data_IF_851187082430
#
_entry.id   IF_851187082430
#
_cell.length_a   1.000
_cell.length_b   1.000
_cell.length_c   1.000
_cell.angle_alpha   90.00
_cell.angle_beta   90.00
_cell.angle_gamma   90.00
#
_symmetry.space_group_name_H-M   'P 1'
#
loop_
_entity.id
_entity.type
_entity.pdbx_description
1 polymer ?
#
# COMPACT_ATOMS: atom_id res chain seq x y z
N UNK A 1 21.82 30.23 -15.87
CA UNK A 1 20.86 32.20 -16.78
C UNK A 1 19.79 31.79 -16.02
N UNK A 2 19.44 32.52 -15.14
CA UNK A 2 18.48 33.17 -14.40
C UNK A 2 17.44 33.98 -15.12
N UNK A 3 16.70 33.59 -16.11
CA UNK A 3 15.52 34.35 -16.64
C UNK A 3 14.38 33.63 -16.01
N UNK A 4 14.13 34.80 -15.51
CA UNK A 4 12.64 34.91 -14.49
C UNK A 4 11.23 34.47 -15.60
N UNK A 5 10.81 33.65 -15.37
CA UNK A 5 9.83 33.34 -16.59
C UNK A 5 8.25 33.92 -15.78
N UNK A 6 7.65 34.79 -16.20
CA UNK A 6 6.62 35.66 -15.47
C UNK A 6 5.71 34.93 -15.69
N UNK A 7 5.07 34.46 -14.56
CA UNK A 7 3.85 33.62 -13.95
C UNK A 7 2.52 34.36 -13.97
N UNK A 8 1.96 34.73 -14.68
CA UNK A 8 0.85 35.60 -14.38
C UNK A 8 -0.73 35.41 -14.24
N UNK A 9 -2.09 35.68 -13.40
CA UNK A 9 -3.01 35.19 -13.07
C UNK A 9 -3.45 34.11 -12.71
N UNK A 10 -4.58 33.24 -12.89
CA UNK A 10 -5.12 31.67 -12.26
C UNK A 10 -3.42 31.02 -12.09
N UNK A 11 -3.02 30.97 -13.14
CA UNK A 11 -1.67 29.76 -13.46
C UNK A 11 -0.16 30.03 -11.98
N UNK A 12 -0.38 31.16 -11.69
CA UNK A 12 0.73 31.83 -10.57
C UNK A 12 -0.53 31.36 -9.00
N UNK A 13 -1.47 31.94 -9.02
CA UNK A 13 -2.09 31.07 -7.86
C UNK A 13 -2.11 29.92 -7.56
N UNK A 14 -1.90 29.01 -8.44
CA UNK A 14 -2.30 27.46 -8.96
C UNK A 14 -1.01 27.24 -8.32
N UNK A 15 -0.16 27.60 -8.87
CA UNK A 15 1.10 26.87 -8.48
C UNK A 15 1.58 27.69 -7.10
N UNK A 16 1.39 28.60 -6.81
CA UNK A 16 1.44 29.45 -5.34
C UNK A 16 0.92 28.55 -4.26
N UNK A 17 -0.31 27.57 -4.55
CA UNK A 17 -1.26 27.24 -3.56
C UNK A 17 -1.82 28.42 -2.97
N UNK A 18 -2.18 29.38 -3.67
CA UNK A 18 -2.71 30.47 -3.41
C UNK A 18 -4.46 31.23 -3.48
N UNK A 19 -4.46 30.72 -4.75
CA UNK A 19 -5.85 30.93 -5.69
C UNK A 19 -7.12 30.34 -4.91
N UNK A 20 -8.30 31.00 -4.98
CA UNK A 20 -9.48 30.55 -3.93
C UNK A 20 -10.04 29.53 -4.46
N UNK A 21 -10.06 28.79 -5.67
CA UNK A 21 -10.16 28.21 -7.02
C UNK A 21 -9.20 26.76 -5.92
N UNK A 22 -8.39 26.71 -6.34
CA UNK A 22 -7.21 26.18 -5.49
C UNK A 22 -7.62 25.12 -4.80
N UNK A 23 -7.65 25.96 -3.48
CA UNK A 23 -8.18 25.64 -1.98
C UNK A 23 -9.45 25.07 -2.32
N UNK A 24 -10.48 25.87 -2.64
CA UNK A 24 -11.30 25.26 -2.80
C UNK A 24 -11.88 24.04 -3.34
N UNK A 25 -11.18 23.78 -4.62
CA UNK A 25 -11.19 22.66 -4.87
C UNK A 25 -10.41 21.37 -4.24
N UNK A 26 -9.20 21.62 -4.01
CA UNK A 26 -7.95 20.73 -3.49
C UNK A 26 -8.48 20.51 -1.92
N UNK A 27 -8.96 21.34 -1.12
CA UNK A 27 -9.72 21.04 0.61
C UNK A 27 -10.62 20.76 0.50
N UNK A 28 -11.75 20.76 -0.56
CA UNK A 28 -13.12 20.35 -0.67
C UNK A 28 -13.01 18.78 -1.51
N UNK A 29 -12.06 18.02 -1.81
CA UNK A 29 -11.87 16.83 -2.19
C UNK A 29 -11.32 16.23 -1.29
N UNK A 30 -10.15 16.59 -0.71
CA UNK A 30 -9.29 16.02 0.53
C UNK A 30 -9.92 16.00 1.96
N UNK A 31 -11.53 17.25 2.38
CA UNK A 31 -11.93 16.32 2.95
C UNK A 31 -12.52 15.88 3.01
N UNK A 32 -13.36 15.75 1.94
CA UNK A 32 -14.38 14.93 1.49
C UNK A 32 -13.90 13.18 1.64
N UNK A 33 -12.49 12.94 1.07
CA UNK A 33 -11.71 11.81 1.10
C UNK A 33 -11.43 11.58 2.61
N UNK A 34 -11.23 12.60 3.36
CA UNK A 34 -11.16 12.21 4.95
C UNK A 34 -12.15 11.62 5.74
N UNK A 35 -13.34 12.56 5.67
CA UNK A 35 -14.71 12.19 5.94
C UNK A 35 -15.60 10.93 5.64
N UNK A 36 -14.87 10.75 4.28
CA UNK A 36 -15.34 8.97 3.90
C UNK A 36 -14.19 8.07 4.60
N UNK A 37 -13.02 8.37 4.36
CA UNK A 37 -11.67 7.58 5.47
C UNK A 37 -12.48 7.27 6.77
N UNK A 38 -12.75 8.57 7.49
CA UNK A 38 -13.52 8.35 8.88
C UNK A 38 -14.43 7.51 9.38
N UNK A 39 -15.49 7.49 8.14
CA UNK A 39 -17.09 6.91 7.92
C UNK A 39 -16.39 5.74 7.97
N UNK A 40 -15.72 5.33 7.12
CA UNK A 40 -15.26 3.86 6.47
C UNK A 40 -14.35 3.21 7.84
N UNK A 41 -13.86 3.72 8.66
CA UNK A 41 -13.14 3.22 10.17
C UNK A 41 -13.52 3.33 10.62
N UNK A 42 -14.57 4.15 11.32
CA UNK A 42 -15.02 4.10 12.22
C UNK A 42 -16.69 2.79 12.39
N UNK A 43 -17.04 3.00 10.81
CA UNK A 43 -18.20 1.57 10.75
C UNK A 43 -17.13 0.51 10.71
N UNK A 44 -15.91 0.57 10.10
CA UNK A 44 -15.37 -1.12 10.27
C UNK A 44 -14.99 -1.12 11.84
N UNK A 45 -14.33 -0.47 13.02
CA UNK A 45 -14.35 -0.67 13.84
C UNK A 45 -15.53 -1.03 15.03
N UNK A 46 -16.86 -0.31 14.58
CA UNK A 46 -18.29 -0.66 15.10
C UNK A 46 -18.38 -2.37 14.78
N UNK A 47 -17.81 -2.42 13.67
CA UNK A 47 -18.37 -4.39 13.12
C UNK A 47 -17.51 -5.34 13.61
N UNK A 48 -15.88 -4.64 13.70
CA UNK A 48 -15.03 -5.53 14.58
C UNK A 48 -15.47 -5.66 15.92
N UNK A 49 -15.42 -4.79 16.26
CA UNK A 49 -15.83 -4.72 17.89
C UNK A 49 -17.68 -5.85 18.18
N UNK A 50 -18.27 -5.85 17.49
CA UNK A 50 -19.55 -6.61 17.83
C UNK A 50 -19.45 -7.78 16.92
N UNK A 51 -18.33 -8.42 16.53
CA UNK A 51 -18.17 -9.41 15.77
C UNK A 51 -17.09 -9.96 17.27
N UNK A 52 -16.17 -9.40 16.92
CA UNK A 52 -15.50 -9.56 18.64
C UNK A 52 -16.13 -10.10 19.96
N UNK A 53 -17.31 -9.45 20.79
CA UNK A 53 -17.66 -9.42 21.58
C UNK A 53 -18.67 -11.43 21.81
N UNK A 54 -19.02 -11.26 19.80
CA UNK A 54 -20.09 -12.37 19.64
C UNK A 54 -19.05 -13.59 19.74
N UNK A 55 -18.05 -13.38 19.25
CA UNK A 55 -16.80 -14.52 19.32
C UNK A 55 -16.62 -14.91 20.59
N UNK A 56 -16.07 -13.86 21.91
CA UNK A 56 -16.39 -14.40 23.53
C UNK A 56 -17.51 -15.36 24.21
N UNK A 57 -18.84 -14.65 23.24
CA UNK A 57 -19.97 -14.57 23.97
C UNK A 57 -20.13 -16.62 23.11
N UNK A 58 -19.57 -16.84 22.48
CA UNK A 58 -19.91 -18.13 21.38
C UNK A 58 -19.71 -19.46 22.57
N UNK A 59 -20.21 -19.95 22.86
CA UNK A 59 -19.70 -21.36 23.83
C UNK A 59 -19.61 -22.34 22.96
N UNK A 60 -19.74 -22.97 21.57
CA UNK A 60 -19.82 -24.04 20.26
C UNK A 60 -18.84 -23.61 19.81
N UNK A 61 -17.88 -24.99 19.43
CA UNK A 61 -16.66 -24.75 18.53
C UNK A 61 -17.25 -23.93 17.26
N UNK A 62 -18.24 -24.71 16.80
CA UNK A 62 -18.84 -24.26 15.66
C UNK A 62 -19.04 -22.63 15.02
N UNK A 63 -19.96 -22.30 16.38
CA UNK A 63 -20.33 -20.77 16.89
C UNK A 63 -18.82 -19.76 16.49
N UNK A 64 -18.50 -20.27 17.38
CA UNK A 64 -16.68 -19.31 17.10
C UNK A 64 -16.20 -19.37 15.66
N UNK A 65 -15.85 -20.68 15.03
CA UNK A 65 -15.24 -21.16 13.48
C UNK A 65 -16.10 -20.40 12.75
N UNK A 66 -17.37 -20.10 12.88
CA UNK A 66 -18.75 -18.70 12.20
C UNK A 66 -18.31 -17.75 11.99
N UNK A 67 -18.08 -17.12 13.48
CA UNK A 67 -17.66 -15.75 14.07
C UNK A 67 -16.42 -15.21 13.49
N UNK A 68 -15.47 -16.01 13.56
CA UNK A 68 -14.36 -15.86 13.32
C UNK A 68 -14.32 -15.98 11.55
N UNK A 69 -14.98 -16.60 10.87
CA UNK A 69 -14.76 -16.15 9.23
C UNK A 69 -15.63 -15.16 9.09
N UNK A 70 -17.14 -14.36 9.76
CA UNK A 70 -17.92 -13.15 9.14
C UNK A 70 -16.89 -11.82 9.70
N UNK A 71 -15.97 -12.50 10.80
CA UNK A 71 -15.24 -11.25 11.01
C UNK A 71 -13.82 -11.17 10.03
N UNK A 72 -13.16 -12.36 9.67
CA UNK A 72 -12.55 -12.17 8.61
C UNK A 72 -13.22 -11.32 7.16
N UNK A 73 -14.03 -11.81 7.18
CA UNK A 73 -14.75 -10.82 5.75
C UNK A 73 -15.50 -9.29 5.90
N UNK A 74 -15.57 -9.14 7.23
CA UNK A 74 -15.99 -8.24 7.30
C UNK A 74 -14.06 -7.23 7.62
N UNK A 75 -13.67 -7.55 8.03
CA UNK A 75 -12.23 -6.91 7.90
C UNK A 75 -11.49 -6.91 6.32
N UNK A 76 -11.71 -8.15 5.72
CA UNK A 76 -11.54 -7.36 4.12
C UNK A 76 -12.36 -6.78 3.54
N UNK A 77 -13.83 -6.61 3.83
CA UNK A 77 -14.75 -5.80 3.28
C UNK A 77 -13.82 -4.35 3.99
N UNK A 78 -13.78 -4.30 4.68
CA UNK A 78 -13.05 -2.54 5.23
C UNK A 78 -11.74 -2.35 4.70
N UNK A 79 -11.12 -3.28 4.61
CA UNK A 79 -9.48 -3.20 3.94
C UNK A 79 -9.19 -2.71 2.39
N UNK A 80 -10.28 -3.38 1.59
CA UNK A 80 -11.24 -3.25 0.22
C UNK A 80 -11.30 -1.46 0.29
N UNK A 81 -12.44 -1.16 1.35
CA UNK A 81 -12.55 0.31 0.93
C UNK A 81 -11.64 1.32 1.44
N UNK A 82 -10.47 0.97 2.46
CA UNK A 82 -9.86 1.96 2.68
C UNK A 82 -8.60 1.49 1.60
N UNK A 83 -8.58 0.59 0.94
CA UNK A 83 -7.56 0.53 -0.92
C UNK A 83 -8.14 1.15 -1.31
N UNK A 84 -9.44 1.97 -1.65
CA UNK A 84 -10.26 2.93 -2.08
C UNK A 84 -9.97 4.42 -1.73
N UNK A 85 -9.91 4.45 -0.95
CA UNK A 85 -9.64 5.43 -0.20
C UNK A 85 -8.17 5.70 -0.40
N UNK A 86 -7.09 5.32 -0.53
CA UNK A 86 -5.64 5.27 -1.04
C UNK A 86 -5.83 5.81 -2.12
N UNK A 87 -6.37 5.03 -3.27
CA UNK A 87 -6.87 5.23 -4.80
C UNK A 87 -6.88 6.56 -5.34
N UNK A 88 -8.21 7.15 -4.35
CA UNK A 88 -8.55 8.95 -4.43
C UNK A 88 -7.63 9.70 -4.00
N UNK A 89 -6.95 9.37 -2.59
CA UNK A 89 -5.73 10.45 -3.02
C UNK A 89 -4.70 10.45 -4.12
N UNK A 90 -3.99 9.07 -4.44
CA UNK A 90 -3.04 9.22 -5.52
C UNK A 90 -3.73 9.99 -6.35
N UNK A 91 -4.71 9.45 -7.23
CA UNK A 91 -5.81 10.41 -8.14
C UNK A 91 -5.52 11.98 -8.18
N UNK A 92 -5.82 12.27 -6.86
CA UNK A 92 -6.21 13.56 -6.57
C UNK A 92 -4.92 14.44 -6.68
N UNK A 93 -3.71 13.78 -6.16
CA UNK A 93 -2.24 14.35 -6.26
C UNK A 93 -1.69 13.92 -7.51
N UNK A 94 -2.03 13.36 -8.61
CA UNK A 94 -1.65 13.19 -9.84
C UNK A 94 -2.19 14.51 -10.40
N UNK A 95 -3.73 14.60 -10.09
CA UNK A 95 -4.33 15.63 -10.84
C UNK A 95 -3.43 16.96 -10.85
N UNK A 96 -3.09 17.25 -9.40
CA UNK A 96 -2.86 18.46 -8.80
C UNK A 96 -1.14 18.34 -9.83
N UNK A 97 -0.57 17.43 -9.82
CA UNK A 97 1.30 17.38 -9.94
C UNK A 97 0.83 17.63 -11.80
N UNK A 98 0.04 16.97 -12.69
CA UNK A 98 0.25 17.15 -13.60
C UNK A 98 -0.60 18.67 -14.47
N UNK A 99 -1.18 19.13 -13.51
CA UNK A 99 -1.70 20.39 -14.11
C UNK A 99 -0.35 21.17 -13.74
N UNK A 100 0.22 21.02 -12.71
CA UNK A 100 1.65 21.83 -12.59
C UNK A 100 2.70 21.78 -13.52
N UNK A 101 2.48 20.61 -13.77
CA UNK A 101 3.31 20.27 -15.20
C UNK A 101 2.75 21.08 -16.16
N UNK A 102 1.37 20.53 -16.92
CA UNK A 102 0.47 21.54 -17.69
C UNK A 102 1.29 23.18 -17.57
N UNK A 103 1.03 23.80 -16.41
CA UNK A 103 1.02 24.81 -16.42
C UNK A 103 2.39 25.87 -16.63
N UNK A 104 3.80 24.69 -16.01
CA UNK A 104 5.06 24.67 -16.45
C UNK A 104 5.40 24.92 -17.95
N UNK A 105 4.77 23.95 -18.89
CA UNK A 105 5.01 23.46 -20.45
C UNK A 105 4.49 24.83 -20.79
N UNK A 106 3.34 25.29 -20.60
CA UNK A 106 2.10 26.61 -21.34
C UNK A 106 3.47 27.82 -20.94
N UNK A 107 3.98 27.87 -19.75
CA UNK A 107 4.39 29.32 -19.64
C UNK A 107 6.53 29.11 -20.25
N UNK A 108 6.79 27.79 -20.59
CA UNK A 108 7.86 27.99 -21.18
C UNK A 108 7.57 27.75 -22.95
N UNK A 109 6.31 27.31 -23.19
CA UNK A 109 5.73 27.82 -24.61
C UNK A 109 5.68 28.85 -24.95
N UNK A 110 4.65 29.52 -24.09
CA UNK A 110 4.69 31.54 -24.07
C UNK A 110 6.19 32.12 -24.36
N UNK A 111 7.19 31.84 -23.58
CA UNK A 111 8.60 32.73 -23.68
C UNK A 111 9.13 31.84 -24.93
N UNK A 112 9.00 30.71 -25.18
CA UNK A 112 9.68 30.32 -26.30
C UNK A 112 8.88 31.11 -27.67
N UNK A 113 7.66 31.32 -27.55
CA UNK A 113 6.95 32.33 -28.81
C UNK A 113 7.02 33.59 -28.92
N UNK A 114 7.78 34.15 -27.66
CA UNK A 114 7.93 35.59 -27.78
C UNK A 114 9.43 35.92 -27.94
N UNK A 115 10.38 34.98 -27.59
CA UNK A 115 11.60 35.09 -27.06
C UNK A 115 12.49 34.11 -27.97
N UNK A 116 12.64 33.83 -29.11
CA UNK A 116 12.54 32.73 -29.65
C UNK A 116 14.68 32.37 -29.74
N UNK A 117 15.01 33.84 -30.06
CA UNK A 117 16.52 33.83 -30.21
C UNK A 117 17.07 33.40 -28.87
N UNK A 118 16.73 33.72 -27.49
CA UNK A 118 16.99 32.99 -26.49
C UNK A 118 17.08 31.26 -26.24
N UNK A 119 16.97 30.72 -27.29
CA UNK A 119 16.77 29.32 -27.28
C UNK A 119 17.86 28.96 -28.05
N UNK A 120 18.93 29.20 -27.64
CA UNK A 120 20.01 28.49 -28.64
C UNK A 120 20.25 27.01 -28.80
N UNK A 121 20.73 26.20 -29.73
CA UNK A 121 20.63 24.74 -29.35
C UNK A 121 21.97 24.65 -28.40
N UNK A 122 22.76 25.60 -27.57
CA UNK A 122 23.64 24.96 -26.45
C UNK A 122 22.35 25.20 -24.99
N UNK A 123 21.52 26.01 -25.36
CA UNK A 123 20.06 25.85 -23.90
C UNK A 123 19.81 24.28 -24.15
N UNK A 124 19.08 24.06 -25.46
CA UNK A 124 18.63 22.72 -25.64
C UNK A 124 19.76 21.40 -25.30
N UNK A 125 20.78 21.12 -25.29
CA UNK A 125 21.94 20.45 -24.70
C UNK A 125 21.58 20.44 -22.98
N UNK A 126 22.10 21.52 -22.78
CA UNK A 126 21.96 22.10 -21.16
C UNK A 126 20.70 21.22 -20.56
N UNK A 127 19.67 21.63 -21.15
CA UNK A 127 18.50 21.62 -20.95
C UNK A 127 18.30 20.04 -20.90
N UNK A 128 18.65 19.24 -21.82
CA UNK A 128 18.41 17.57 -21.77
C UNK A 128 19.11 16.83 -20.65
N UNK A 129 20.46 17.43 -20.60
CA UNK A 129 21.43 17.14 -19.65
C UNK A 129 20.68 17.08 -18.07
N UNK A 130 20.38 18.68 -17.59
CA UNK A 130 19.53 18.57 -16.20
C UNK A 130 18.54 17.50 -16.57
N UNK A 131 17.50 17.29 -17.39
CA UNK A 131 16.32 16.39 -17.26
C UNK A 131 17.13 14.86 -17.09
N UNK A 132 17.47 15.03 -17.72
CA UNK A 132 18.76 13.73 -17.93
C UNK A 132 19.02 12.88 -16.18
N UNK A 133 19.63 14.12 -15.39
CA UNK A 133 20.15 14.10 -14.40
C UNK A 133 19.05 14.01 -13.25
N UNK A 134 18.12 15.21 -13.57
CA UNK A 134 16.73 14.93 -12.77
C UNK A 134 15.90 13.67 -12.64
N UNK A 135 16.03 12.68 -13.89
CA UNK A 135 15.14 11.71 -14.13
C UNK A 135 15.77 10.47 -13.31
N UNK A 136 17.28 10.88 -13.45
CA UNK A 136 17.97 9.45 -12.63
C UNK A 136 17.86 9.78 -10.99
N UNK A 137 17.95 11.23 -10.34
CA UNK A 137 17.50 11.20 -9.00
C UNK A 137 16.48 10.76 -8.53
N UNK A 138 15.30 11.37 -9.55
CA UNK A 138 13.80 10.93 -9.14
C UNK A 138 13.63 9.22 -9.57
N UNK A 139 14.25 8.66 -10.23
CA UNK A 139 13.94 7.22 -10.17
C UNK A 139 14.51 6.87 -9.11
N UNK A 140 15.68 7.33 -8.69
CA UNK A 140 16.21 6.64 -7.63
C UNK A 140 15.39 6.95 -5.87
N UNK A 141 14.82 8.25 -6.01
CA UNK A 141 13.83 8.51 -4.98
C UNK A 141 12.60 7.48 -4.72
N UNK A 142 11.88 6.96 -6.15
CA UNK A 142 10.54 6.65 -6.65
C UNK A 142 11.33 4.81 -6.39
N UNK A 143 12.17 4.51 -6.58
CA UNK A 143 12.84 3.45 -6.59
C UNK A 143 13.61 2.55 -5.38
N UNK A 144 15.11 3.68 -4.57
CA UNK A 144 15.20 3.20 -3.14
C UNK A 144 14.28 3.55 -1.97
N UNK A 145 13.40 4.22 -1.68
CA UNK A 145 13.06 4.31 -0.66
C UNK A 145 11.83 3.23 -0.74
N UNK A 146 11.08 3.27 -1.50
CA UNK A 146 9.99 1.84 -1.21
C UNK A 146 11.03 0.96 -1.22
N UNK A 147 11.85 0.50 -2.08
CA UNK A 147 13.25 -0.66 -1.56
C UNK A 147 13.59 -0.92 -0.57
N UNK A 148 13.82 0.48 0.28
CA UNK A 148 14.29 0.22 1.50
C UNK A 148 13.46 -0.42 2.55
N UNK A 149 12.00 0.62 2.53
CA UNK A 149 10.65 0.45 3.05
C UNK A 149 10.20 -1.10 3.35
N UNK A 150 10.05 -1.77 2.00
CA UNK A 150 9.99 -3.70 1.93
C UNK A 150 11.54 -4.20 2.69
N UNK A 151 12.25 -3.45 2.18
CA UNK A 151 13.77 -4.37 2.85
C UNK A 151 13.57 -4.29 4.43
N UNK A 152 13.31 -3.26 5.02
CA UNK A 152 12.85 -3.02 6.58
C UNK A 152 11.84 -3.46 6.75
N UNK A 153 10.38 -3.87 6.30
CA UNK A 153 9.28 -4.37 6.30
C UNK A 153 9.78 -5.96 6.67
N UNK A 154 9.96 -6.31 5.47
CA UNK A 154 10.63 -7.98 5.75
C UNK A 154 11.80 -8.21 6.82
N UNK A 155 12.98 -7.82 6.99
CA UNK A 155 13.06 -7.60 8.25
C UNK A 155 12.74 -7.83 9.40
N UNK A 156 11.71 -6.81 9.43
CA UNK A 156 10.82 -6.75 10.79
C UNK A 156 9.63 -7.74 11.45
N UNK A 157 9.70 -8.14 9.85
CA UNK A 157 8.85 -9.74 9.56
C UNK A 157 9.18 -10.49 10.60
N UNK A 158 10.27 -11.24 9.36
CA UNK A 158 10.93 -12.18 9.57
C UNK A 158 11.52 -12.39 10.97
N UNK A 159 11.83 -10.93 11.90
CA UNK A 159 12.32 -11.21 13.05
C UNK A 159 11.22 -11.39 14.32
N UNK A 160 9.71 -10.99 13.57
CA UNK A 160 8.67 -11.49 14.48
C UNK A 160 8.21 -12.62 14.46
N UNK A 161 8.12 -12.97 13.30
CA UNK A 161 7.60 -14.51 12.74
C UNK A 161 8.59 -15.28 13.61
N UNK A 162 9.77 -15.72 13.13
CA UNK A 162 11.17 -16.08 14.60
C UNK A 162 10.52 -15.93 15.96
N UNK A 163 10.29 -15.26 16.29
CA UNK A 163 10.11 -14.72 18.08
C UNK A 163 8.63 -15.34 18.38
N UNK A 164 7.48 -15.37 17.44
CA UNK A 164 6.42 -15.89 17.50
C UNK A 164 6.37 -17.52 17.10
N UNK A 165 7.07 -18.21 16.46
CA UNK A 165 7.28 -19.50 15.94
C UNK A 165 6.39 -19.46 14.68
N UNK A 166 5.92 -18.72 14.40
CA UNK A 166 4.87 -18.32 13.08
C UNK A 166 5.67 -19.29 12.04
N UNK A 167 4.91 -20.01 11.18
CA UNK A 167 5.55 -20.75 10.31
C UNK A 167 5.04 -21.52 9.17
N UNK A 168 3.64 -20.63 8.64
CA UNK A 168 2.96 -20.68 7.83
C UNK A 168 2.07 -19.41 7.35
N UNK A 169 2.33 -18.77 6.20
CA UNK A 169 2.17 -17.05 5.95
C UNK A 169 0.57 -17.17 5.68
N UNK A 170 -0.31 -18.06 5.73
CA UNK A 170 -1.99 -17.87 6.04
C UNK A 170 -2.31 -17.21 7.09
N UNK A 171 -1.09 -17.57 7.98
CA UNK A 171 -2.16 -16.92 9.62
C UNK A 171 -1.47 -15.68 9.84
N UNK A 172 -0.67 -15.49 8.90
CA UNK A 172 -0.36 -14.27 9.07
C UNK A 172 -0.99 -13.26 7.52
N UNK A 173 -1.43 -13.40 6.81
CA UNK A 173 -2.74 -13.11 5.64
C UNK A 173 -2.95 -12.03 6.37
N UNK A 174 -4.48 -12.17 6.97
CA UNK A 174 -5.27 -11.09 7.79
C UNK A 174 -4.21 -9.86 8.43
N UNK A 175 -3.51 -9.80 9.13
CA UNK A 175 -2.85 -8.79 9.58
C UNK A 175 -1.83 -8.09 8.62
N UNK A 176 -1.62 -9.15 7.23
CA UNK A 176 -0.65 -7.97 6.75
C UNK A 176 -1.28 -7.30 5.96
N UNK A 177 -2.43 -7.93 5.39
CA UNK A 177 -3.51 -7.25 4.87
C UNK A 177 -4.04 -5.92 5.57
N UNK A 178 -4.22 -5.61 6.60
CA UNK A 178 -4.73 -4.68 7.37
C UNK A 178 -3.48 -3.43 7.50
N UNK A 179 -1.99 -3.99 7.84
CA UNK A 179 -0.98 -3.18 7.68
C UNK A 179 -0.79 -2.77 6.53
N UNK A 180 -0.42 -3.41 5.31
CA UNK A 180 -0.53 -3.31 3.89
C UNK A 180 -1.47 -1.80 3.56
N UNK A 181 -2.64 -1.96 3.69
CA UNK A 181 -3.50 -1.03 3.31
C UNK A 181 -3.47 0.01 4.29
N UNK A 182 -3.33 0.54 5.73
CA UNK A 182 -3.24 1.27 5.86
C UNK A 182 -2.17 1.54 5.47
N UNK A 183 -0.70 0.90 5.77
CA UNK A 183 -0.04 1.88 5.01
C UNK A 183 0.13 2.58 3.96
N UNK A 184 -0.18 1.88 2.78
CA UNK A 184 -0.87 2.48 1.74
C UNK A 184 -1.57 3.50 1.71
N UNK A 185 -2.45 3.65 2.29
CA UNK A 185 -2.96 5.12 2.32
C UNK A 185 -2.38 5.72 3.21
N UNK A 186 -1.73 6.05 4.52
CA UNK A 186 -0.61 7.13 4.86
C UNK A 186 0.09 7.62 3.94
N UNK A 187 0.90 6.49 2.88
CA UNK A 187 1.75 7.31 2.16
C UNK A 187 1.36 8.11 0.90
N UNK A 188 -0.13 7.59 0.48
CA UNK A 188 -1.42 7.94 -0.64
C UNK A 188 -1.26 9.16 0.10
N UNK A 189 -1.92 9.63 1.28
CA UNK A 189 -2.87 10.65 1.79
C UNK A 189 -1.58 11.80 2.35
N UNK A 190 -0.04 11.30 2.44
CA UNK A 190 1.14 12.02 2.59
C UNK A 190 1.68 12.49 1.29
N UNK A 191 1.32 11.84 0.08
CA UNK A 191 1.35 12.45 -1.26
C UNK A 191 0.64 13.26 -1.75
N UNK A 192 -0.54 13.24 -1.50
CA UNK A 192 -1.40 14.11 -1.73
C UNK A 192 -1.32 15.83 -0.63
N UNK A 193 -0.72 15.89 0.28
CA UNK A 193 -0.13 16.60 1.29
C UNK A 193 0.85 17.45 1.09
N UNK A 194 1.67 16.25 0.49
CA UNK A 194 3.17 17.12 -0.40
C UNK A 194 2.77 17.74 -1.93
N UNK A 195 1.52 17.29 -2.96
CA UNK A 195 1.15 17.91 -4.13
C UNK A 195 0.24 18.93 -3.63
N UNK A 196 -0.67 19.06 -2.75
CA UNK A 196 -1.46 20.06 -2.49
C UNK A 196 -1.23 21.51 -1.62
N UNK A 197 -0.20 20.87 -0.59
CA UNK A 197 0.22 22.31 0.38
C UNK A 197 1.67 22.62 0.45
N UNK A 198 1.77 21.80 0.13
CA UNK A 198 3.87 22.38 -0.43
C UNK A 198 3.98 22.79 -1.77
N UNK A 199 4.67 24.24 -1.66
CA UNK A 199 4.12 25.40 -3.17
C UNK A 199 5.62 24.93 -3.44
N UNK A 200 4.90 24.75 -4.86
CA UNK A 200 6.55 24.74 -5.82
C UNK A 200 7.07 25.81 -6.44
N UNK A 201 6.64 27.20 -6.04
CA UNK A 201 7.08 28.31 -6.47
C UNK A 201 8.28 28.44 -5.19
N UNK A 202 8.78 28.09 -4.27
CA UNK A 202 9.48 28.49 -3.30
C UNK A 202 11.07 28.31 -3.68
N UNK A 203 11.62 28.94 -3.98
CA UNK A 203 12.65 29.11 -4.73
C UNK A 203 13.88 28.49 -3.91
N UNK A 204 13.62 28.07 -2.58
CA UNK A 204 15.18 27.50 -1.94
C UNK A 204 14.55 26.03 -1.77
N UNK A 205 13.50 25.18 -2.27
CA UNK A 205 13.17 23.98 -1.67
C UNK A 205 12.54 23.35 -2.94
N UNK A 206 12.08 23.81 -4.06
CA UNK A 206 11.48 23.05 -5.26
C UNK A 206 12.47 21.65 -5.65
N UNK A 207 13.40 21.68 -5.74
CA UNK A 207 13.89 20.04 -5.87
C UNK A 207 13.87 19.09 -4.88
N UNK A 208 13.92 19.91 -3.46
CA UNK A 208 14.09 18.64 -2.53
C UNK A 208 12.13 18.33 -2.31
N UNK A 209 11.17 19.01 -2.73
CA UNK A 209 10.19 18.63 -2.80
C UNK A 209 9.67 18.00 -4.09
N UNK A 210 10.26 18.35 -4.90
CA UNK A 210 10.22 17.22 -6.08
C UNK A 210 10.64 15.59 -5.21
N UNK A 211 11.46 15.81 -5.09
CA UNK A 211 12.40 14.16 -4.51
C UNK A 211 11.35 13.83 -3.07
N UNK A 212 10.99 14.49 -2.34
CA UNK A 212 9.96 14.17 -1.70
C UNK A 212 8.29 13.71 -1.98
N UNK A 213 8.54 14.41 -2.93
CA UNK A 213 6.84 13.75 -3.87
C UNK A 213 6.97 12.74 -4.82
N UNK A 214 8.34 12.29 -4.86
CA UNK A 214 8.86 11.45 -5.75
C UNK A 214 8.37 9.80 -4.93
N UNK A 215 9.51 9.79 -3.71
CA UNK A 215 9.43 9.52 -2.55
C UNK A 215 8.47 8.41 -2.02
N UNK A 216 7.42 9.43 -2.04
CA UNK A 216 6.31 9.26 -1.21
C UNK A 216 4.97 8.74 -2.45
N UNK A 217 4.76 9.26 -3.66
CA UNK A 217 4.52 8.25 -4.68
C UNK A 217 4.97 7.08 -4.42
N UNK A 218 6.24 6.84 -4.74
CA UNK A 218 6.53 5.23 -5.02
C UNK A 218 6.73 4.45 -3.78
N UNK A 219 6.62 4.79 -2.76
CA UNK A 219 5.97 4.51 -1.12
C UNK A 219 4.87 3.95 -1.52
N UNK A 220 3.94 4.74 -1.73
CA UNK A 220 2.38 4.59 -1.92
C UNK A 220 1.78 3.84 -2.92
N UNK A 221 2.69 3.52 -3.96
CA UNK A 221 2.29 2.40 -4.87
C UNK A 221 2.79 1.19 -4.89
N UNK A 222 4.15 1.04 -3.83
CA UNK A 222 4.17 -0.48 -3.31
C UNK A 222 3.43 -1.24 -2.47
N UNK A 223 3.63 -0.08 -1.42
CA UNK A 223 2.32 -0.59 -0.84
C UNK A 223 1.19 -0.47 -0.84
N UNK A 224 0.39 0.07 -1.86
CA UNK A 224 -0.91 -0.39 -2.47
C UNK A 224 -0.72 -1.65 -3.25
N UNK A 225 0.56 -1.56 -3.88
CA UNK A 225 0.30 -2.76 -4.64
C UNK A 225 0.54 -4.03 -3.87
N UNK A 226 1.29 -4.25 -2.64
CA UNK A 226 0.89 -5.23 -1.50
C UNK A 226 -0.11 -5.12 -0.84
N UNK A 227 -0.87 -4.32 -1.04
CA UNK A 227 -1.97 -3.89 -0.22
C UNK A 227 -3.36 -4.71 -1.40
N UNK A 228 -3.39 -4.57 -2.82
CA UNK A 228 -3.67 -5.40 -3.43
C UNK A 228 -3.77 -6.82 -3.67
N UNK A 229 -2.64 -7.54 -3.66
CA UNK A 229 -2.23 -8.48 -3.41
C UNK A 229 -2.89 -9.65 -2.16
N UNK A 230 -2.55 -8.72 -1.15
CA UNK A 230 -3.64 -9.40 0.23
C UNK A 230 -5.06 -9.47 0.36
N UNK A 231 -5.72 -7.80 -0.09
CA UNK A 231 -6.92 -7.94 -0.48
C UNK A 231 -7.64 -8.86 -1.51
N UNK A 232 -7.28 -8.87 -2.95
CA UNK A 232 -7.97 -9.26 -3.72
C UNK A 232 -6.97 -10.56 -4.22
N UNK A 233 -5.81 -10.74 -4.06
CA UNK A 233 -5.30 -12.37 -4.26
C UNK A 233 -4.23 -12.62 -3.07
N UNK A 234 -5.15 -12.83 -2.09
CA UNK A 234 -4.69 -13.63 -0.90
C UNK A 234 -4.92 -15.09 -1.16
N UNK A 235 -5.60 -15.70 -2.02
CA UNK A 235 -5.76 -17.09 -2.25
C UNK A 235 -4.59 -17.83 -2.95
N UNK A 236 -4.51 -16.94 -3.83
CA UNK A 236 -3.23 -17.07 -4.60
C UNK A 236 -1.76 -17.20 -3.71
N UNK A 237 -2.20 -17.11 -2.68
CA UNK A 237 -0.63 -16.71 -1.43
C UNK A 237 -0.50 -17.76 -0.82
N UNK A 238 -2.16 -18.43 -0.41
CA UNK A 238 -2.14 -19.58 0.54
C UNK A 238 -2.30 -21.10 -0.42
N UNK A 239 -1.71 -21.18 -1.64
CA UNK A 239 -1.58 -21.78 -2.18
C UNK A 239 0.08 -21.91 -2.41
N UNK A 240 1.08 -21.38 -1.61
CA UNK A 240 2.28 -21.44 -1.99
C UNK A 240 2.71 -21.78 -0.29
N UNK A 241 3.60 -22.85 -0.24
CA UNK A 241 4.17 -23.03 1.53
C UNK A 241 5.27 -22.39 1.20
N UNK A 242 5.27 -20.79 2.02
CA UNK A 242 6.03 -20.09 2.39
C UNK A 242 6.67 -20.10 4.06
N UNK A 243 6.91 -20.76 3.86
CA UNK A 243 7.91 -20.88 5.44
C UNK A 243 8.57 -19.49 5.72
N UNK A 244 8.20 -19.05 6.41
CA UNK A 244 8.64 -17.48 6.97
C UNK A 244 9.72 -17.97 8.01
N UNK A 245 9.87 -19.23 8.92
CA UNK A 245 10.62 -19.13 9.71
C UNK A 245 12.30 -19.27 8.62
N UNK A 246 12.45 -20.33 7.83
CA UNK A 246 13.57 -20.85 6.94
C UNK A 246 14.06 -19.70 5.69
N UNK A 247 13.17 -19.19 5.38
CA UNK A 247 13.09 -18.25 4.39
C UNK A 247 14.41 -17.00 4.25
N UNK A 248 15.24 -17.13 2.88
CA UNK A 248 15.82 -15.95 2.50
C UNK A 248 15.07 -14.74 2.18
N UNK A 249 15.85 -13.43 3.08
CA UNK A 249 15.38 -11.80 2.08
C UNK A 249 14.38 -12.27 0.84
N UNK A 250 15.17 -13.07 -0.45
CA UNK A 250 14.29 -13.17 -1.09
C UNK A 250 13.14 -13.73 -1.20
N UNK A 251 12.85 -14.52 -0.29
CA UNK A 251 11.22 -14.66 -0.69
C UNK A 251 10.21 -13.66 -0.18
N UNK A 252 10.35 -13.32 0.63
CA UNK A 252 9.83 -12.05 1.45
C UNK A 252 9.34 -10.81 0.24
N UNK A 253 10.90 -10.46 -0.03
CA UNK A 253 11.00 -9.90 -1.55
C UNK A 253 10.06 -10.16 -2.60
N UNK A 254 9.60 -11.55 -2.88
CA UNK A 254 8.60 -12.65 -3.70
C UNK A 254 7.21 -12.01 -3.73
N UNK A 255 7.19 -12.14 -2.27
CA UNK A 255 5.73 -11.95 -1.63
C UNK A 255 5.29 -10.22 -1.90
N UNK A 256 6.13 -9.46 -2.31
CA UNK A 256 5.99 -7.94 -2.48
C UNK A 256 6.30 -7.77 -4.35
N UNK A 257 6.83 -8.75 -5.06
CA UNK A 257 7.07 -8.57 -6.62
C UNK A 257 6.20 -8.71 -7.40
N UNK A 258 5.21 -9.80 -6.90
CA UNK A 258 4.21 -11.06 -7.20
C UNK A 258 2.65 -10.15 -8.08
N UNK A 259 2.98 -8.82 -8.20
CA UNK A 259 1.52 -7.77 -8.98
C UNK A 259 2.05 -7.64 -10.79
N UNK A 260 3.44 -8.21 -10.82
CA UNK A 260 3.83 -7.89 -12.35
C UNK A 260 3.69 -9.11 -13.12
N UNK A 261 3.97 -10.28 -12.56
CA UNK A 261 3.96 -11.25 -13.64
C UNK A 261 2.37 -12.11 -13.32
N UNK A 262 1.41 -12.00 -12.37
CA UNK A 262 0.17 -12.59 -12.00
C UNK A 262 -0.84 -12.53 -13.00
N UNK A 263 -0.87 -11.44 -13.84
CA UNK A 263 -1.98 -11.48 -14.54
C UNK A 263 -1.86 -12.86 -15.85
N UNK A 264 -0.57 -13.18 -16.29
CA UNK A 264 -0.58 -14.05 -17.22
C UNK A 264 -0.83 -15.92 -16.85
N UNK A 265 -1.62 -16.15 -15.65
CA UNK A 265 -1.83 -17.62 -15.41
C UNK A 265 -3.33 -17.95 -14.64
N UNK A 266 -4.29 -17.91 -16.06
CA UNK A 266 -5.62 -17.93 -15.77
C UNK A 266 -5.72 -19.31 -15.55
N UNK A 267 -5.25 -19.55 -14.19
CA UNK A 267 -5.98 -20.97 -13.77
C UNK A 267 -6.97 -20.90 -12.86
N UNK A 268 -8.42 -21.83 -13.88
CA UNK A 268 -9.57 -22.22 -13.61
C UNK A 268 -9.14 -22.85 -12.32
N UNK A 269 -9.29 -22.92 -11.43
CA UNK A 269 -9.35 -23.99 -10.46
C UNK A 269 -9.80 -23.82 -8.77
N UNK A 270 -10.84 -23.54 -8.36
CA UNK A 270 -11.39 -23.84 -6.60
C UNK A 270 -11.09 -22.91 -6.09
N UNK A 271 -12.67 -22.37 -6.04
CA UNK A 271 -13.14 -21.75 -4.49
C UNK A 271 -13.43 -23.12 -4.03
N UNK A 272 -13.27 -23.05 -2.03
CA UNK A 272 -13.11 -23.90 -1.26
C UNK A 272 -12.17 -24.55 -0.83
N UNK A 273 -10.89 -24.13 -0.13
CA UNK A 273 -10.50 -25.21 1.00
C UNK A 273 -10.35 -24.24 2.21
N UNK A 274 -11.66 -24.52 3.18
CA UNK A 274 -11.48 -24.35 4.42
C UNK A 274 -9.84 -24.60 4.88
N UNK A 275 -9.03 -24.01 5.91
CA UNK A 275 -8.23 -24.75 6.28
C UNK A 275 -8.84 -26.01 7.05
N UNK A 276 -8.44 -26.96 7.11
CA UNK A 276 -8.41 -28.57 7.57
C UNK A 276 -7.86 -28.47 9.29
N UNK A 277 -8.61 -27.63 9.97
CA UNK A 277 -8.05 -28.42 11.62
C UNK A 277 -7.44 -29.66 11.46
N UNK A 278 -6.59 -30.19 12.14
CA UNK A 278 -6.48 -31.68 12.47
C UNK A 278 -7.33 -32.02 13.18
N UNK A 279 -7.80 -32.95 13.17
CA UNK A 279 -9.07 -33.75 14.33
C UNK A 279 -7.65 -34.41 15.08
N UNK A 280 -8.00 -33.69 16.26
CA UNK A 280 -7.36 -34.32 17.44
C UNK A 280 -8.08 -35.32 18.25
N UNK A 281 -7.33 -36.59 17.78
CA UNK A 281 -8.33 -37.73 18.05
C UNK A 281 -8.14 -37.93 19.77
N UNK A 282 -9.63 -38.25 20.04
CA UNK A 282 -9.98 -38.31 20.90
C UNK A 282 -9.21 -38.96 21.90
N UNK A 283 -8.94 -38.63 23.11
CA UNK A 283 -7.83 -39.19 24.18
C UNK A 283 -8.53 -40.87 24.61
N UNK A 284 -8.16 -41.53 24.31
CA UNK A 284 -8.58 -42.36 24.56
C UNK A 284 -8.50 -42.83 26.06
N UNK A 285 -9.47 -43.01 27.03
CA UNK A 285 -9.51 -43.52 27.88
C UNK A 285 -8.75 -45.01 28.52
N UNK A 286 -7.48 -45.11 28.44
CA UNK A 286 -7.11 -46.42 28.62
C UNK A 286 -6.61 -46.18 30.39
N UNK A 287 -8.04 -46.66 31.27
CA UNK A 287 -7.96 -47.13 32.80
C UNK A 287 -8.63 -48.14 32.62
N UNK A 288 -7.72 -49.22 32.63
CA UNK A 288 -8.18 -50.87 33.68
C UNK A 288 -8.93 -51.92 32.42
N UNK A 289 -8.55 -53.14 32.84
CA UNK A 289 -9.07 -54.27 32.88
C UNK A 289 -8.37 -55.19 31.06
N UNK A 290 -7.44 -55.64 31.64
CA UNK A 290 -7.46 -57.09 31.03
C UNK A 290 -6.09 -58.19 31.94
N UNK A 291 -6.36 -58.31 32.68
CA UNK A 291 -5.25 -59.73 33.08
C UNK A 291 -6.25 -60.93 32.30
N UNK A 292 -5.66 -61.34 32.07
CA UNK A 292 -5.12 -62.66 31.06
C UNK A 292 -4.75 -62.72 29.42
N UNK A 293 -3.40 -63.35 29.64
CA UNK A 293 -2.78 -64.65 28.61
C UNK A 293 -1.21 -64.04 29.26
N UNK A 294 -0.70 -64.76 30.23
CA UNK A 294 0.50 -64.71 30.64
C UNK A 294 0.25 -66.61 31.11
N UNK A 295 -0.03 -67.46 30.37
CA UNK A 295 -0.01 -69.17 30.29
C UNK A 295 -0.24 -69.56 29.42
N UNK A 296 0.73 -69.52 28.53
CA UNK A 296 1.20 -69.99 26.85
C UNK A 296 2.59 -69.67 26.48
N UNK A 297 3.76 -69.86 27.51
CA UNK A 297 5.25 -70.07 27.23
C UNK A 297 5.89 -70.75 28.43
N UNK A 298 5.44 -71.78 29.22
CA UNK A 298 7.01 -72.46 30.16
C UNK A 298 6.63 -73.45 30.41
#
# INVERSE_FOLDING_TARGET
MNRKLEMTGWRAGWIARESATFQQYSQTAGFAIAVFALVVATTGLIRIRRASNRYLAATTPNEKVETFKKMANGLQTVCRQHYAVAVLYILNALIIVTTDAFIAMTVVYDDHSKHSDAYTQKFFIEAALYVAYIAMVFSACLFIAPLLQVLFATWALTKYARRKGIRSLSDFVPQARFVTTHVAEIWACACFFVAAYWNPSSNSHGFLRMCVLQGTLGSATVWMDAAFTFNFLAHKLGAEDFDLGTNELKDVLLLFRRSVIVMHKSDKRRLDVLPRYEEVPPATPNGACNDEKAQEQA
#
